data_IF_935892273722
#
_entry.id   IF_935892273722
#
_cell.length_a   1.000
_cell.length_b   1.000
_cell.length_c   1.000
_cell.angle_alpha   90.00
_cell.angle_beta   90.00
_cell.angle_gamma   90.00
#
_symmetry.space_group_name_H-M   'P 1'
#
loop_
_entity.id
_entity.type
_entity.pdbx_description
1 polymer ?
#
# COMPACT_ATOMS: atom_id res chain seq x y z
N UNK A 1 -4.82 -7.68 23.06
CA UNK A 1 -5.78 -7.97 22.17
C UNK A 1 -5.44 -6.69 20.50
N UNK A 2 -5.78 -7.62 19.79
CA UNK A 2 -5.61 -6.80 17.94
C UNK A 2 -6.70 -6.87 17.59
N UNK A 3 -6.76 -6.00 16.06
CA UNK A 3 -8.01 -5.83 15.51
C UNK A 3 -7.67 -6.79 14.49
N UNK A 4 -8.34 -7.69 14.15
CA UNK A 4 -8.34 -8.52 12.61
C UNK A 4 -9.14 -8.64 11.27
N UNK A 5 -8.63 -8.44 10.36
CA UNK A 5 -9.66 -8.23 9.35
C UNK A 5 -9.64 -9.11 8.21
N UNK A 6 -10.23 -10.40 8.59
CA UNK A 6 -10.35 -11.47 7.83
C UNK A 6 -10.72 -12.21 6.99
N UNK A 7 -10.77 -12.80 5.44
CA UNK A 7 -11.35 -13.34 4.69
C UNK A 7 -12.61 -12.34 4.17
N UNK A 8 -12.42 -11.46 3.97
CA UNK A 8 -13.52 -10.54 3.34
C UNK A 8 -13.20 -10.18 1.41
N UNK A 9 -14.62 -9.93 0.81
CA UNK A 9 -14.51 -8.87 -0.35
C UNK A 9 -15.13 -7.86 -0.11
N UNK A 10 -14.08 -6.79 -0.16
CA UNK A 10 -14.23 -5.13 0.31
C UNK A 10 -13.99 -4.65 -1.42
N UNK A 11 -14.43 -3.25 -1.19
CA UNK A 11 -14.42 -2.22 -2.54
C UNK A 11 -13.08 -0.95 -1.97
N UNK A 12 -12.47 -1.39 -2.55
CA UNK A 12 -11.02 -0.21 -2.66
C UNK A 12 -10.84 1.53 -3.26
N UNK A 13 -12.73 1.20 -3.46
CA UNK A 13 -12.63 2.59 -4.22
C UNK A 13 -13.98 3.26 -2.84
N UNK A 14 -14.54 3.00 -2.66
CA UNK A 14 -15.15 3.74 -1.26
C UNK A 14 -15.06 3.61 0.59
N UNK A 15 -14.11 2.04 0.42
CA UNK A 15 -14.04 1.55 1.58
C UNK A 15 -12.51 1.24 1.96
N UNK A 16 -11.61 2.10 2.95
CA UNK A 16 -10.94 2.32 3.96
C UNK A 16 -10.81 0.94 5.19
N UNK A 17 -10.19 -0.24 5.04
CA UNK A 17 -9.63 -0.85 6.26
C UNK A 17 -9.51 -0.44 7.21
N UNK A 18 -8.49 0.75 7.60
CA UNK A 18 -8.38 1.45 8.42
C UNK A 18 -8.13 3.02 8.92
N UNK A 19 -9.31 3.67 8.91
CA UNK A 19 -9.87 4.58 8.83
C UNK A 19 -9.72 5.42 9.97
N UNK A 20 -9.20 6.58 10.10
CA UNK A 20 -9.46 8.00 11.86
C UNK A 20 -9.17 6.87 12.85
N UNK A 21 -7.98 6.64 13.23
CA UNK A 21 -7.79 5.53 14.54
C UNK A 21 -8.12 6.48 15.54
N UNK A 22 -8.49 5.50 16.52
CA UNK A 22 -9.15 6.20 17.54
C UNK A 22 -7.91 7.01 18.33
N UNK A 23 -8.05 8.26 19.28
CA UNK A 23 -7.06 9.12 19.81
C UNK A 23 -6.20 8.49 20.88
N UNK A 24 -6.64 7.31 21.25
CA UNK A 24 -5.35 6.62 22.29
C UNK A 24 -4.57 5.93 20.91
N UNK A 25 -4.64 6.12 19.52
CA UNK A 25 -4.51 4.94 18.72
C UNK A 25 -4.80 3.70 18.92
N UNK A 26 -4.31 3.06 18.09
CA UNK A 26 -4.21 1.31 17.28
C UNK A 26 -3.27 0.50 17.24
N UNK A 27 -3.08 -0.83 17.68
CA UNK A 27 -1.71 -1.59 17.57
C UNK A 27 -2.24 -3.10 17.32
N UNK A 28 -1.44 -3.80 16.75
CA UNK A 28 -1.14 -5.06 16.23
C UNK A 28 -2.79 -5.26 15.38
N UNK A 29 -2.45 -5.29 14.46
CA UNK A 29 -3.57 -5.18 13.58
C UNK A 29 -3.51 -6.33 12.45
N UNK A 30 -3.88 -6.84 12.21
CA UNK A 30 -4.22 -8.28 11.01
C UNK A 30 -4.68 -8.07 9.78
N UNK A 31 -4.59 -7.63 8.73
CA UNK A 31 -5.66 -7.62 7.71
C UNK A 31 -4.91 -8.58 6.70
N UNK A 32 -5.80 -10.10 6.50
CA UNK A 32 -5.07 -11.03 5.77
C UNK A 32 -6.52 -11.80 5.03
N UNK A 33 -6.17 -12.17 3.92
CA UNK A 33 -6.98 -13.24 2.96
C UNK A 33 -7.99 -12.44 2.26
N UNK A 34 -8.10 -11.24 2.05
CA UNK A 34 -9.20 -10.04 2.05
C UNK A 34 -8.96 -10.05 0.39
N UNK A 35 -9.74 -9.88 -0.88
CA UNK A 35 -9.65 -9.63 -1.61
C UNK A 35 -10.07 -7.93 -1.29
N UNK A 36 -9.89 -7.10 -2.44
CA UNK A 36 -10.17 -5.61 -2.84
C UNK A 36 -10.16 -5.43 -3.59
N UNK A 37 -11.06 -4.87 -4.58
CA UNK A 37 -11.43 -4.63 -5.75
C UNK A 37 -11.77 -3.44 -5.83
N UNK A 38 -11.59 -2.77 -7.04
CA UNK A 38 -12.22 -1.55 -7.10
C UNK A 38 -13.42 -1.72 -7.97
N UNK A 39 -14.79 -1.09 -7.68
CA UNK A 39 -15.99 -1.08 -7.98
C UNK A 39 -16.39 -0.15 -9.03
N UNK A 40 -16.68 0.01 -10.23
CA UNK A 40 -16.96 0.98 -10.48
C UNK A 40 -16.00 1.96 -11.57
N UNK A 41 -16.75 2.57 -12.18
CA UNK A 41 -15.65 3.24 -13.45
C UNK A 41 -14.58 4.48 -12.73
N UNK A 42 -13.70 3.66 -12.02
CA UNK A 42 -12.27 4.67 -12.20
C UNK A 42 -11.04 4.58 -13.25
N UNK A 43 -11.57 4.11 -14.38
CA UNK A 43 -10.82 4.44 -15.77
C UNK A 43 -11.49 5.29 -16.77
N UNK A 44 -12.54 5.91 -16.22
CA UNK A 44 -13.25 7.14 -17.08
C UNK A 44 -13.29 8.76 -16.62
N UNK A 45 -12.46 8.87 -16.03
CA UNK A 45 -12.17 10.51 -15.70
C UNK A 45 -10.65 11.17 -15.84
N UNK A 46 -10.33 11.54 -16.57
CA UNK A 46 -8.74 12.39 -17.02
C UNK A 46 -8.75 12.94 -15.44
N UNK A 47 -7.07 12.81 -15.05
CA UNK A 47 -6.56 13.47 -13.97
C UNK A 47 -6.20 12.08 -12.61
N UNK A 48 -6.04 11.55 -13.00
CA UNK A 48 -5.41 10.42 -11.66
C UNK A 48 -4.14 10.27 -11.65
N UNK A 49 -3.38 10.97 -11.87
CA UNK A 49 -2.03 11.30 -11.78
C UNK A 49 -1.76 12.22 -9.92
N UNK A 50 -2.52 12.36 -9.31
CA UNK A 50 -2.76 12.97 -8.28
C UNK A 50 -3.65 13.11 -7.40
N UNK A 51 -4.53 12.22 -7.37
CA UNK A 51 -5.83 11.58 -6.05
C UNK A 51 -5.60 11.55 -5.03
N UNK A 52 -5.42 12.22 -4.37
CA UNK A 52 -4.66 12.36 -2.77
C UNK A 52 -5.64 11.93 -2.00
N UNK A 53 -7.10 12.08 -2.53
CA UNK A 53 -8.48 11.93 -1.85
C UNK A 53 -9.09 10.52 -1.84
N UNK A 54 -8.39 9.34 -2.91
CA UNK A 54 -8.51 8.29 -3.44
C UNK A 54 -8.68 7.38 -2.00
N UNK A 55 -9.64 6.06 -1.69
CA UNK A 55 -9.53 5.99 -0.18
C UNK A 55 -8.77 4.24 -0.38
N UNK A 56 -8.19 4.00 -1.34
CA UNK A 56 -7.50 2.82 -1.73
C UNK A 56 -8.11 1.35 -1.03
N UNK A 57 -7.48 0.39 -0.71
CA UNK A 57 -7.46 -0.62 -0.30
C UNK A 57 -7.46 -0.67 1.70
N UNK A 58 -6.04 -0.72 1.71
CA UNK A 58 -5.65 -0.67 2.63
C UNK A 58 -4.82 1.12 3.29
N UNK A 59 -6.17 2.22 3.48
CA UNK A 59 -5.66 3.97 3.81
C UNK A 59 -5.89 4.27 5.21
N UNK A 60 -4.68 4.86 6.09
CA UNK A 60 -5.04 5.46 6.83
C UNK A 60 -4.45 6.49 6.44
N UNK A 61 -5.52 7.28 6.36
CA UNK A 61 -5.48 9.28 6.45
C UNK A 61 -6.00 9.49 8.17
N UNK A 62 -5.72 10.87 8.07
CA UNK A 62 -5.85 11.61 9.74
C UNK A 62 -6.25 13.31 9.04
N UNK A 63 -7.92 12.98 9.64
CA UNK A 63 -8.65 14.15 10.20
C UNK A 63 -9.02 13.52 11.56
N UNK A 64 -8.09 13.88 12.60
CA UNK A 64 -7.98 14.06 14.11
C UNK A 64 -7.69 12.22 14.88
N UNK A 65 -7.38 11.77 14.02
CA UNK A 65 -7.28 10.67 14.47
C UNK A 65 -5.20 10.08 15.51
N UNK A 66 -5.77 9.15 16.22
CA UNK A 66 -4.15 8.62 16.70
C UNK A 66 -3.06 7.86 16.16
N UNK A 67 -2.38 7.10 17.17
CA UNK A 67 -0.99 5.94 16.14
C UNK A 67 -1.72 4.88 15.48
N UNK A 68 -1.02 4.12 14.73
CA UNK A 68 -1.48 2.87 13.89
C UNK A 68 0.16 2.32 14.24
N UNK A 69 0.46 1.35 14.94
CA UNK A 69 1.22 0.22 15.08
C UNK A 69 1.35 -1.02 14.90
N UNK A 70 2.05 -1.89 14.45
CA UNK A 70 2.26 -3.37 14.35
C UNK A 70 0.89 -4.01 13.61
N UNK A 71 1.07 -3.54 11.96
CA UNK A 71 0.30 -3.68 10.89
C UNK A 71 0.82 -4.67 10.33
N UNK A 72 0.02 -6.03 10.31
CA UNK A 72 0.44 -6.79 9.64
C UNK A 72 -0.54 -7.08 7.82
N UNK A 73 0.06 -6.98 6.98
CA UNK A 73 -1.10 -7.14 5.71
C UNK A 73 -0.64 -8.29 4.79
N UNK A 74 -1.09 -9.09 5.01
CA UNK A 74 -0.52 -10.20 4.30
C UNK A 74 -1.57 -11.45 3.42
N UNK A 75 -1.37 -12.38 2.59
CA UNK A 75 -2.41 -13.16 1.99
C UNK A 75 -3.26 -12.23 1.01
N UNK A 76 -3.33 -10.82 0.63
CA UNK A 76 -4.16 -9.91 0.03
C UNK A 76 -4.17 -10.10 -1.32
N UNK A 77 -5.30 -10.33 -1.96
CA UNK A 77 -5.29 -9.79 -3.45
C UNK A 77 -6.00 -8.35 -3.72
N UNK A 78 -5.31 -7.51 -4.29
CA UNK A 78 -5.62 -6.05 -4.71
C UNK A 78 -5.55 -6.02 -6.16
N UNK A 79 -6.78 -5.65 -6.63
CA UNK A 79 -7.07 -5.85 -8.09
C UNK A 79 -7.82 -4.31 -8.22
N UNK A 80 -7.11 -3.48 -9.63
CA UNK A 80 -7.20 -2.14 -9.63
C UNK A 80 -7.35 -1.08 -8.87
N UNK A 81 -7.39 -1.06 -7.95
CA UNK A 81 -6.84 -0.39 -6.74
C UNK A 81 -6.63 1.10 -7.02
N UNK A 82 -6.75 2.20 -6.76
CA UNK A 82 -6.31 2.97 -6.76
C UNK A 82 -4.82 3.24 -5.96
N UNK A 83 -4.65 2.98 -4.61
CA UNK A 83 -4.20 2.60 -3.83
C UNK A 83 -4.02 1.09 -3.36
N UNK A 84 -3.30 0.22 -3.71
CA UNK A 84 -3.37 -0.68 -3.09
C UNK A 84 -3.60 -0.79 -0.96
N UNK A 85 -1.96 -0.54 -0.96
CA UNK A 85 -1.72 -0.08 0.65
C UNK A 85 -1.65 2.17 0.22
N UNK A 86 -1.96 2.64 1.15
CA UNK A 86 -1.64 3.95 1.67
C UNK A 86 -1.67 4.18 3.04
N UNK A 87 -0.03 4.86 3.30
CA UNK A 87 0.22 4.96 4.16
C UNK A 87 1.08 6.81 4.45
N UNK A 88 0.41 7.47 5.24
CA UNK A 88 0.86 8.94 5.13
C UNK A 88 1.08 9.58 6.62
N UNK A 89 1.04 9.05 7.48
CA UNK A 89 1.12 9.93 8.59
C UNK A 89 3.01 9.16 9.38
N UNK A 90 3.30 10.29 9.70
CA UNK A 90 4.73 9.80 10.47
C UNK A 90 4.37 9.27 11.96
N UNK A 91 3.06 9.52 12.38
CA UNK A 91 2.18 8.62 13.91
C UNK A 91 1.62 7.31 13.48
N UNK A 92 2.15 6.36 12.00
CA UNK A 92 2.11 4.99 11.75
C UNK A 92 3.60 4.73 11.50
N UNK A 93 3.82 3.68 11.80
CA UNK A 93 4.85 2.67 11.92
C UNK A 93 5.07 1.08 12.22
N UNK A 94 5.94 0.51 11.43
CA UNK A 94 6.28 -0.89 11.74
C UNK A 94 4.72 -1.80 11.22
N UNK A 95 4.98 -0.71 10.23
CA UNK A 95 3.76 -2.18 9.07
C UNK A 95 4.83 -3.19 8.21
N UNK A 96 4.14 -4.23 8.24
CA UNK A 96 4.34 -5.62 7.41
C UNK A 96 3.49 -5.99 6.27
N UNK A 97 4.04 -5.08 4.80
CA UNK A 97 3.22 -5.95 3.86
C UNK A 97 3.79 -7.11 3.52
N UNK A 98 3.07 -8.31 3.50
CA UNK A 98 4.05 -9.26 3.17
C UNK A 98 2.94 -10.31 2.17
N UNK A 99 3.53 -11.14 1.22
CA UNK A 99 2.71 -11.64 0.32
C UNK A 99 1.62 -11.13 -0.09
N UNK A 100 1.63 -10.10 -0.62
CA UNK A 100 0.31 -9.61 -1.31
C UNK A 100 0.57 -9.83 -2.54
N UNK A 101 -0.67 -10.00 -3.67
CA UNK A 101 -0.75 -9.71 -4.99
C UNK A 101 -1.33 -8.23 -4.88
N UNK A 102 -0.44 -7.29 -5.95
CA UNK A 102 -1.25 -5.89 -6.08
C UNK A 102 -1.19 -6.12 -7.74
N UNK A 103 -2.64 -6.29 -8.27
CA UNK A 103 -2.43 -6.29 -9.68
C UNK A 103 -3.21 -5.08 -10.02
N UNK A 104 -2.57 -4.29 -11.44
CA UNK A 104 -3.61 -3.03 -11.97
C UNK A 104 -3.96 -2.01 -11.18
N UNK A 105 -3.14 -1.96 -10.01
CA UNK A 105 -3.35 -0.25 -9.02
C UNK A 105 -3.12 0.83 -10.33
N UNK A 106 -3.85 1.84 -10.27
CA UNK A 106 -3.67 2.69 -10.84
C UNK A 106 -3.08 4.25 -10.32
N UNK A 107 -2.94 4.48 -8.80
CA UNK A 107 -2.16 5.25 -7.88
C UNK A 107 -0.94 4.48 -8.08
N UNK A 108 -0.70 4.11 -6.78
CA UNK A 108 0.46 2.95 -6.96
C UNK A 108 0.15 1.75 -5.98
N UNK A 109 0.79 0.51 -5.86
CA UNK A 109 0.76 -0.52 -5.26
C UNK A 109 0.77 -0.66 -3.75
N UNK A 110 1.73 0.16 -3.72
CA UNK A 110 1.99 0.31 -2.23
C UNK A 110 2.20 2.09 -2.19
N UNK A 111 2.29 2.90 -1.52
CA UNK A 111 2.41 4.62 -1.24
C UNK A 111 2.51 4.99 0.22
N UNK A 112 4.06 5.24 0.76
CA UNK A 112 4.13 5.51 2.01
C UNK A 112 5.20 6.74 1.65
N UNK A 113 4.33 7.68 2.48
CA UNK A 113 4.81 9.36 2.52
C UNK A 113 5.77 9.36 3.61
N UNK A 114 5.02 9.16 5.00
CA UNK A 114 5.85 9.53 6.19
C UNK A 114 6.41 8.33 7.70
N UNK A 115 5.85 7.47 7.05
CA UNK A 115 5.85 6.25 8.27
C UNK A 115 7.16 5.31 7.90
N UNK A 116 7.80 5.22 9.16
CA UNK A 116 8.97 4.15 9.07
C UNK A 116 8.76 2.87 9.61
N UNK A 117 10.14 2.47 9.44
CA UNK A 117 10.33 1.05 10.03
C UNK A 117 9.11 0.15 8.96
N UNK A 118 9.26 0.45 8.24
CA UNK A 118 7.98 -0.75 7.12
C UNK A 118 8.86 -1.62 6.22
N UNK A 119 8.30 -3.11 6.71
CA UNK A 119 8.84 -4.18 5.68
C UNK A 119 7.88 -4.26 4.84
N UNK A 120 8.61 -4.31 3.45
CA UNK A 120 7.81 -4.97 2.30
C UNK A 120 8.11 -5.85 1.29
N UNK A 121 7.73 -7.11 2.02
CA UNK A 121 8.43 -8.35 1.36
C UNK A 121 7.87 -9.44 0.78
N UNK A 122 8.67 -10.12 -0.35
CA UNK A 122 7.60 -11.04 -1.37
C UNK A 122 5.96 -11.22 -1.43
N UNK A 123 6.24 -9.85 -2.42
CA UNK A 123 4.80 -9.09 -2.42
C UNK A 123 4.70 -9.26 -4.27
N UNK A 124 4.07 -10.22 -5.08
CA UNK A 124 3.65 -9.59 -6.73
C UNK A 124 3.27 -8.14 -6.70
N UNK A 125 4.03 -7.44 -7.43
CA UNK A 125 3.23 -5.60 -7.90
C UNK A 125 3.68 -5.70 -9.12
N UNK A 126 2.33 -5.02 -9.59
CA UNK A 126 1.98 -4.79 -11.33
C UNK A 126 0.77 -4.01 -11.05
N UNK A 127 1.65 -2.31 -11.25
CA UNK A 127 0.46 -1.51 -11.49
C UNK A 127 -0.09 -1.13 -13.17
N UNK A 128 -0.89 -0.41 -13.14
CA UNK A 128 -1.48 -0.28 -14.38
C UNK A 128 -0.35 -0.34 -15.59
N UNK A 129 -0.62 -1.04 -16.40
CA UNK A 129 0.53 0.03 -17.71
C UNK A 129 0.51 1.27 -17.60
N UNK A 130 -0.73 1.42 -18.31
CA UNK A 130 -1.01 3.02 -18.75
C UNK A 130 -1.49 4.19 -17.82
N UNK A 131 -1.91 3.86 -16.60
CA UNK A 131 -2.10 4.85 -15.79
C UNK A 131 -1.49 4.95 -14.35
N UNK A 132 -1.15 3.61 -14.08
CA UNK A 132 0.15 3.21 -13.02
C UNK A 132 1.23 4.61 -12.78
N UNK A 133 1.25 5.36 -11.33
CA UNK A 133 1.88 6.23 -11.32
C UNK A 133 3.33 5.35 -10.78
N UNK A 134 3.29 4.16 -9.54
CA UNK A 134 5.05 4.25 -8.67
C UNK A 134 3.91 2.34 -9.19
N UNK A 135 5.10 1.47 -8.32
CA UNK A 135 5.09 0.31 -8.19
C UNK A 135 5.43 0.49 -6.69
N UNK A 136 5.87 0.68 -6.16
CA UNK A 136 6.11 1.38 -4.92
C UNK A 136 6.76 2.63 -4.64
N UNK A 137 5.99 3.76 -3.71
CA UNK A 137 6.28 5.26 -3.63
C UNK A 137 6.78 5.09 -1.97
N UNK A 138 7.93 5.55 -1.16
CA UNK A 138 8.51 5.61 -0.41
C UNK A 138 8.74 6.99 -0.03
N UNK A 139 8.46 7.87 0.64
CA UNK A 139 8.71 9.13 0.56
C UNK A 139 10.13 9.73 1.56
N UNK A 140 9.53 8.50 2.91
CA UNK A 140 10.50 9.29 4.28
C UNK A 140 12.05 8.03 3.91
N UNK A 141 13.01 8.33 4.33
CA UNK A 141 14.17 8.02 4.14
C UNK A 141 14.85 7.40 5.50
N UNK A 142 13.90 6.25 5.72
CA UNK A 142 14.51 5.74 7.64
C UNK A 142 15.56 4.12 6.80
N UNK A 143 16.71 4.02 8.18
CA UNK A 143 17.57 3.34 7.51
C UNK A 143 17.03 1.68 8.38
N UNK A 144 15.62 1.67 9.19
CA UNK A 144 14.82 0.29 9.02
C UNK A 144 13.96 0.32 7.81
N UNK A 145 13.56 0.76 7.22
CA UNK A 145 12.59 0.03 6.37
C UNK A 145 13.18 -0.64 5.42
N UNK A 146 12.74 -2.04 4.84
CA UNK A 146 13.17 -3.07 4.46
C UNK A 146 12.08 -3.25 3.26
N UNK A 147 12.96 -3.45 2.02
CA UNK A 147 12.22 -3.79 0.35
C UNK A 147 13.16 -4.66 0.07
N UNK A 148 12.76 -5.97 -0.56
CA UNK A 148 13.14 -7.29 -0.17
C UNK A 148 12.43 -8.19 -0.83
N UNK A 149 12.83 -9.08 -1.97
CA UNK A 149 11.75 -10.42 -1.95
C UNK A 149 10.98 -10.45 -2.83
N UNK A 150 10.69 -9.09 -3.28
CA UNK A 150 9.18 -8.73 -4.23
C UNK A 150 9.54 -8.77 -5.91
N UNK A 151 8.31 -9.48 -6.04
CA UNK A 151 8.40 -9.65 -7.90
C UNK A 151 7.55 -8.33 -7.85
N UNK A 152 8.52 -7.41 -9.07
CA UNK A 152 8.02 -6.28 -9.57
C UNK A 152 8.04 -6.09 -11.06
N UNK A 153 6.70 -5.97 -11.54
CA UNK A 153 6.63 -5.96 -12.61
C UNK A 153 6.53 -4.12 -13.24
N UNK A 154 7.57 -3.92 -13.68
CA UNK A 154 7.88 -2.69 -13.91
C UNK A 154 6.97 -1.80 -15.35
N UNK A 155 6.81 -2.74 -16.68
CA UNK A 155 5.84 -1.70 -17.52
C UNK A 155 6.00 -0.45 -17.67
N UNK A 156 7.10 0.27 -17.61
CA UNK A 156 7.43 1.23 -17.64
C UNK A 156 7.14 1.83 -16.56
N UNK A 157 7.01 1.70 -15.02
CA UNK A 157 6.19 2.43 -13.73
C UNK A 157 7.03 2.34 -13.07
N UNK A 158 8.10 3.09 -12.72
CA UNK A 158 9.20 3.02 -11.86
C UNK A 158 8.35 2.92 -10.19
N UNK A 159 9.58 2.23 -9.44
CA UNK A 159 9.71 2.50 -8.18
C UNK A 159 10.44 4.00 -7.99
N UNK A 160 9.82 4.59 -6.90
CA UNK A 160 10.50 6.10 -6.12
C UNK A 160 11.14 5.40 -4.73
N UNK A 161 11.67 5.23 -4.62
CA UNK A 161 11.75 4.89 -3.33
C UNK A 161 12.90 5.39 -3.02
N UNK A 162 13.84 6.10 -2.07
CA UNK A 162 15.20 6.70 -1.34
C UNK A 162 16.01 5.62 -0.73
N UNK A 163 17.35 6.17 -1.95
CA UNK A 163 18.32 4.70 -2.04
C UNK A 163 17.74 3.51 -2.66
N UNK A 164 17.12 3.84 -3.82
CA UNK A 164 16.97 2.50 -4.16
C UNK A 164 18.09 1.18 -4.74
N UNK A 165 19.17 1.50 -5.23
CA UNK A 165 20.24 1.08 -4.99
C UNK A 165 20.29 0.12 -4.37
N UNK A 166 20.48 0.23 -3.10
CA UNK A 166 20.36 -0.60 -1.60
C UNK A 166 19.30 -1.94 -1.75
N UNK A 167 17.88 -1.82 -2.50
CA UNK A 167 17.27 -2.71 -2.40
C UNK A 167 17.03 -2.90 -3.65
N UNK A 168 17.42 -2.73 -4.89
CA UNK A 168 17.71 -2.88 -6.34
C UNK A 168 17.77 -4.70 -6.78
N UNK A 169 18.44 -5.22 -6.09
CA UNK A 169 19.32 -6.75 -6.34
C UNK A 169 18.29 -7.30 -5.15
N UNK A 170 17.95 -7.00 -3.82
CA UNK A 170 17.13 -7.60 -3.32
C UNK A 170 15.89 -8.23 -4.09
N UNK A 171 15.14 -7.29 -5.26
CA UNK A 171 13.89 -7.82 -5.59
C UNK A 171 14.21 -7.66 -6.94
N UNK A 172 13.11 -8.84 -7.87
CA UNK A 172 13.38 -9.11 -9.04
C UNK A 172 12.22 -8.26 -10.00
N UNK A 173 12.66 -7.36 -10.32
CA UNK A 173 12.10 -6.17 -11.35
C UNK A 173 12.46 -7.20 -12.88
N UNK A 174 11.02 -6.72 -13.90
CA UNK A 174 11.21 -7.37 -15.22
C UNK A 174 10.35 -6.39 -15.51
N UNK A 175 10.33 -5.73 -16.56
CA UNK A 175 9.97 -4.83 -17.57
C UNK A 175 8.32 -6.08 -18.43
#
# INVERSE_FOLDING_TARGET
>A
DGCKVLNNMLDCTSTSVIQNPCPTGIKNVEIRYNYMAQTGDLYNNDGFENRTDSKGGVVTDIKGGGSIQNVTISDNYFWGCYYGVRITSSKFTNFTIYNNQFVQSVGSSIYITDSVRNTIESNFIQSHPEMGMYNIYIGNNDEETVIRNNVIWNRGRPSSVPNWEKYEDLNVVFD
#
